data_IF_760604698773
#
_entry.id   IF_760604698773
#
_cell.length_a   1.000
_cell.length_b   1.000
_cell.length_c   1.000
_cell.angle_alpha   90.00
_cell.angle_beta   90.00
_cell.angle_gamma   90.00
#
_symmetry.space_group_name_H-M   'P 1'
#
loop_
_entity.id
_entity.type
_entity.pdbx_description
1 polymer ?
#
# COMPACT_ATOMS: atom_id res chain seq x y z
N UNK A 1 -0.75 -23.02 -18.16
CA UNK A 1 -1.59 -23.97 -17.14
C UNK A 1 -2.59 -23.45 -16.56
N UNK A 2 -2.78 -22.11 -16.67
CA UNK A 2 -3.39 -21.26 -15.87
C UNK A 2 -4.88 -22.09 -16.91
N UNK A 3 -4.80 -21.50 -17.96
CA UNK A 3 -5.88 -21.88 -19.08
C UNK A 3 -6.36 -23.34 -19.34
N UNK A 4 -5.33 -23.93 -18.91
CA UNK A 4 -5.40 -25.88 -19.23
C UNK A 4 -6.30 -26.27 -18.26
N UNK A 5 -6.30 -25.48 -16.56
CA UNK A 5 -6.72 -25.62 -15.69
C UNK A 5 -8.50 -25.14 -15.76
N UNK A 6 -8.73 -24.00 -16.42
CA UNK A 6 -10.17 -23.24 -16.42
C UNK A 6 -10.53 -24.44 -18.03
N UNK A 7 -10.00 -24.76 -18.48
CA UNK A 7 -10.66 -26.05 -19.90
C UNK A 7 -11.58 -27.24 -19.01
N UNK A 8 -10.22 -27.54 -18.22
CA UNK A 8 -10.33 -28.97 -17.18
C UNK A 8 -11.47 -28.57 -16.11
N UNK A 9 -11.83 -27.88 -15.43
CA UNK A 9 -12.89 -27.23 -14.54
C UNK A 9 -14.42 -27.03 -15.29
N UNK A 10 -14.06 -26.38 -16.59
CA UNK A 10 -15.20 -26.31 -17.52
C UNK A 10 -15.93 -27.65 -18.14
N UNK A 11 -14.82 -28.59 -18.54
CA UNK A 11 -15.81 -29.63 -18.81
C UNK A 11 -15.95 -30.49 -17.54
N UNK A 12 -15.84 -30.83 -16.12
CA UNK A 12 -16.97 -31.18 -15.52
C UNK A 12 -17.95 -30.59 -14.37
N UNK A 13 -18.30 -29.64 -15.53
CA UNK A 13 -19.56 -28.76 -14.97
C UNK A 13 -20.03 -28.39 -16.12
N UNK A 14 -20.52 -29.80 -16.90
CA UNK A 14 -21.90 -29.75 -17.80
C UNK A 14 -23.37 -29.53 -16.56
N UNK A 15 -23.62 -28.14 -16.17
CA UNK A 15 -24.82 -27.98 -15.56
C UNK A 15 -25.89 -27.75 -16.68
N UNK A 16 -26.91 -28.37 -15.89
CA UNK A 16 -28.73 -28.61 -17.35
C UNK A 16 -28.80 -26.85 -17.27
N UNK A 17 -28.63 -26.43 -18.29
CA UNK A 17 -29.24 -24.81 -18.62
C UNK A 17 -30.92 -25.17 -18.31
N UNK A 18 -30.87 -24.12 -17.06
CA UNK A 18 -31.89 -23.46 -16.33
C UNK A 18 -32.64 -22.36 -17.17
N UNK A 19 -33.47 -22.68 -17.63
CA UNK A 19 -34.52 -21.79 -18.63
C UNK A 19 -34.81 -20.57 -17.48
N UNK A 20 -34.26 -19.22 -17.99
CA UNK A 20 -34.09 -17.87 -17.15
C UNK A 20 -35.16 -17.60 -16.84
N UNK A 21 -35.93 -17.84 -15.11
CA UNK A 21 -36.87 -17.41 -14.27
C UNK A 21 -36.72 -15.88 -14.61
N UNK A 22 -38.19 -15.53 -14.64
CA UNK A 22 -38.48 -14.40 -14.90
C UNK A 22 -37.88 -12.88 -14.30
N UNK A 23 -37.99 -11.71 -15.04
CA UNK A 23 -37.30 -10.97 -14.50
C UNK A 23 -37.29 -9.93 -13.68
N UNK A 24 -36.84 -9.83 -12.85
CA UNK A 24 -36.30 -8.77 -11.84
C UNK A 24 -35.24 -7.46 -12.97
N UNK A 25 -35.97 -6.48 -12.54
CA UNK A 25 -35.16 -5.29 -12.87
C UNK A 25 -33.76 -5.40 -13.00
N UNK A 26 -33.45 -5.45 -14.49
CA UNK A 26 -32.14 -5.14 -14.82
C UNK A 26 -30.87 -4.01 -13.86
N UNK A 27 -30.44 -4.10 -13.33
CA UNK A 27 -29.77 -2.75 -12.63
C UNK A 27 -28.59 -2.39 -13.86
N UNK A 28 -28.77 -1.74 -13.95
CA UNK A 28 -27.45 -1.03 -15.38
C UNK A 28 -26.33 -1.15 -14.37
N UNK A 29 -24.87 -1.30 -14.98
CA UNK A 29 -24.06 -1.28 -14.15
C UNK A 29 -23.53 -0.03 -13.55
N UNK A 30 -22.99 0.30 -12.01
CA UNK A 30 -23.39 1.45 -12.01
C UNK A 30 -22.05 2.49 -12.14
N UNK A 31 -21.90 2.94 -13.00
CA UNK A 31 -20.25 3.93 -13.72
C UNK A 31 -19.62 4.48 -12.71
N UNK A 32 -20.53 4.96 -11.24
CA UNK A 32 -19.80 5.17 -10.50
C UNK A 32 -19.00 4.39 -9.70
N UNK A 33 -19.24 3.42 -9.19
CA UNK A 33 -18.24 2.23 -9.07
C UNK A 33 -17.00 1.88 -9.72
N UNK A 34 -17.24 1.86 -11.01
CA UNK A 34 -15.84 1.34 -12.26
C UNK A 34 -15.48 2.81 -11.67
N UNK A 35 -15.80 4.04 -11.81
CA UNK A 35 -14.78 5.29 -11.58
C UNK A 35 -13.94 5.51 -10.32
N UNK A 36 -14.58 5.07 -9.56
CA UNK A 36 -14.66 5.49 -7.84
C UNK A 36 -13.25 3.93 -7.28
N UNK A 37 -13.49 3.13 -8.45
CA UNK A 37 -12.22 1.83 -8.83
C UNK A 37 -11.12 1.79 -9.13
N UNK A 38 -11.47 2.82 -10.19
CA UNK A 38 -10.34 3.05 -11.14
C UNK A 38 -9.48 3.86 -10.32
N UNK A 39 -9.62 5.21 -9.81
CA UNK A 39 -9.32 5.85 -8.73
C UNK A 39 -8.73 5.34 -7.37
N UNK A 40 -9.48 3.91 -7.12
CA UNK A 40 -9.18 3.53 -6.03
C UNK A 40 -7.61 2.33 -6.30
N UNK A 41 -7.79 2.16 -7.83
CA UNK A 41 -6.73 1.42 -8.23
C UNK A 41 -5.24 2.48 -8.20
N UNK A 42 -5.22 3.60 -8.65
CA UNK A 42 -4.47 4.78 -9.01
C UNK A 42 -3.90 4.63 -7.13
N UNK A 43 -4.93 4.77 -6.14
CA UNK A 43 -4.37 5.46 -4.95
C UNK A 43 -3.32 3.82 -4.50
N UNK A 44 -3.96 2.84 -4.76
CA UNK A 44 -3.29 1.36 -4.39
C UNK A 44 -1.77 1.16 -5.04
N UNK A 45 -1.68 1.19 -6.43
CA UNK A 45 -0.42 1.34 -6.78
C UNK A 45 0.61 2.86 -6.31
N UNK A 46 -0.36 3.95 -6.15
CA UNK A 46 0.70 4.90 -5.85
C UNK A 46 1.47 4.46 -4.53
N UNK A 47 0.41 3.81 -3.73
CA UNK A 47 0.70 3.13 -2.17
C UNK A 47 1.99 2.26 -2.62
N UNK A 48 2.28 1.13 -3.17
CA UNK A 48 3.36 0.60 -3.62
C UNK A 48 5.03 1.08 -4.17
N UNK A 49 4.53 2.27 -4.85
CA UNK A 49 5.59 2.90 -5.38
C UNK A 49 5.94 3.91 -3.53
N UNK A 50 5.20 4.35 -3.13
CA UNK A 50 5.17 5.27 -1.42
C UNK A 50 5.78 4.38 -1.16
N UNK A 51 5.36 3.05 -0.51
CA UNK A 51 6.05 1.78 0.37
C UNK A 51 7.54 1.62 -0.18
N UNK A 52 7.56 1.04 -1.35
CA UNK A 52 8.92 0.34 -2.07
C UNK A 52 9.82 1.50 -1.96
N UNK A 53 9.61 2.73 -1.71
CA UNK A 53 10.71 4.17 -1.80
C UNK A 53 10.89 4.29 -0.13
N UNK A 54 9.94 3.95 0.82
CA UNK A 54 9.83 3.92 2.22
C UNK A 54 11.25 2.57 2.95
N UNK A 55 10.76 1.77 2.41
CA UNK A 55 10.95 0.67 2.84
C UNK A 55 12.52 0.02 2.75
N UNK A 56 13.40 0.49 1.30
CA UNK A 56 14.67 0.81 1.33
C UNK A 56 14.89 1.52 1.78
N UNK A 57 14.62 2.56 2.18
CA UNK A 57 15.92 3.39 3.03
C UNK A 57 16.20 2.64 4.87
N UNK A 58 15.18 1.71 4.98
CA UNK A 58 15.68 0.98 6.18
C UNK A 58 16.55 -0.28 5.81
N UNK A 59 16.77 -0.42 4.66
CA UNK A 59 17.58 -1.76 3.79
C UNK A 59 18.72 -1.57 3.47
N UNK A 60 19.80 -2.48 3.20
CA UNK A 60 21.18 -2.37 2.79
C UNK A 60 21.33 -2.92 1.52
N UNK A 61 20.19 -3.50 0.74
CA UNK A 61 19.56 -4.24 -0.22
C UNK A 61 18.32 -3.74 -0.70
N UNK A 62 18.41 -3.40 -2.08
CA UNK A 62 17.19 -3.00 -3.18
C UNK A 62 16.63 -4.14 -3.61
N UNK A 63 17.27 -5.44 -4.00
CA UNK A 63 16.13 -5.96 -4.69
C UNK A 63 15.80 -7.23 -4.09
N UNK A 64 15.91 -7.66 -3.18
CA UNK A 64 15.43 -8.30 -2.23
C UNK A 64 14.04 -7.57 -1.46
N UNK A 65 14.79 -6.27 -1.17
CA UNK A 65 13.19 -5.65 -0.51
C UNK A 65 12.43 -5.52 -1.36
N UNK A 66 12.84 -5.59 -2.60
CA UNK A 66 11.04 -4.56 -3.52
C UNK A 66 10.73 -6.20 -3.62
N UNK A 67 10.96 -7.14 -3.90
CA UNK A 67 10.46 -8.72 -4.18
C UNK A 67 10.24 -8.98 -2.66
N UNK A 68 10.66 -8.35 -1.80
CA UNK A 68 9.68 -9.19 -0.31
C UNK A 68 8.51 -8.41 0.14
N UNK A 69 8.45 -6.80 -0.56
CA UNK A 69 7.45 -5.93 -0.58
C UNK A 69 6.15 -6.31 -1.14
N UNK A 70 6.73 -6.36 -2.92
CA UNK A 70 5.93 -6.89 -3.63
C UNK A 70 4.95 -8.62 -3.05
N UNK A 71 6.11 -9.27 -3.15
CA UNK A 71 4.98 -10.77 -2.29
C UNK A 71 4.26 -10.26 -1.79
N UNK A 72 4.09 -9.45 -0.10
CA UNK A 72 3.76 -9.47 0.52
C UNK A 72 2.34 -8.34 0.13
N UNK A 73 2.64 -7.55 -0.62
CA UNK A 73 1.53 -6.83 -1.40
C UNK A 73 0.55 -8.01 -1.81
N UNK A 74 1.16 -8.46 -2.78
CA UNK A 74 0.04 -9.44 -3.39
C UNK A 74 -0.26 -10.67 -2.96
N UNK A 75 -0.05 -10.97 -1.80
CA UNK A 75 -0.31 -11.76 -0.85
C UNK A 75 -1.84 -11.17 0.16
N UNK A 76 -1.46 -10.05 0.70
CA UNK A 76 -2.09 -8.95 0.95
C UNK A 76 -3.97 -8.86 0.21
N UNK A 77 -3.39 -8.49 -1.31
CA UNK A 77 -4.39 -8.34 -2.07
C UNK A 77 -5.32 -9.86 -2.59
N UNK A 78 -4.38 -10.38 -2.25
CA UNK A 78 -5.17 -12.10 -2.90
C UNK A 78 -5.81 -12.27 -1.27
N UNK A 79 -5.47 -12.61 -0.06
CA UNK A 79 -6.02 -12.95 0.76
C UNK A 79 -7.53 -11.94 1.32
N UNK A 80 -7.28 -10.81 1.01
CA UNK A 80 -8.34 -9.96 0.91
C UNK A 80 -9.71 -9.68 0.41
N UNK A 81 -9.37 -10.20 -0.96
CA UNK A 81 -10.24 -11.10 -1.93
C UNK A 81 -11.13 -12.11 -1.52
N UNK A 82 -9.89 -13.39 -1.16
CA UNK A 82 -10.87 -14.79 -1.02
C UNK A 82 -11.70 -14.23 -0.02
N UNK A 83 -11.21 -13.49 1.23
CA UNK A 83 -11.85 -13.33 2.55
C UNK A 83 -13.41 -13.01 2.22
N UNK A 84 -13.46 -12.41 1.38
CA UNK A 84 -14.53 -11.09 1.42
C UNK A 84 -15.41 -11.84 0.22
N UNK A 85 -14.95 -12.40 -1.15
CA UNK A 85 -15.24 -12.94 -2.25
C UNK A 85 -16.08 -13.93 -1.64
N UNK A 86 -16.54 -14.75 -0.94
CA UNK A 86 -17.27 -15.47 -0.20
C UNK A 86 -18.32 -15.00 0.42
N UNK A 87 -18.57 -13.95 0.97
CA UNK A 87 -19.31 -13.50 1.65
C UNK A 87 -19.87 -12.40 0.63
N UNK A 88 -19.60 -11.36 0.01
CA UNK A 88 -20.06 -10.53 -0.98
C UNK A 88 -21.06 -10.17 -1.50
N UNK A 89 -22.19 -11.78 -1.96
CA UNK A 89 -23.13 -11.52 -2.11
C UNK A 89 -24.13 -11.66 -0.91
N UNK A 90 -23.89 -11.90 0.21
CA UNK A 90 -24.57 -11.82 1.58
C UNK A 90 -24.58 -10.24 1.84
N UNK A 91 -23.86 -9.23 1.21
CA UNK A 91 -23.98 -7.83 2.05
C UNK A 91 -25.03 -7.21 1.94
N UNK A 92 -25.78 -6.75 2.94
CA UNK A 92 -26.67 -5.82 3.02
C UNK A 92 -26.17 -4.27 2.44
N UNK A 93 -25.05 -4.11 2.25
CA UNK A 93 -24.97 -2.50 2.02
C UNK A 93 -23.23 -2.83 1.12
N UNK A 94 -23.15 -2.97 -0.13
CA UNK A 94 -21.93 -2.62 -0.69
C UNK A 94 -21.30 -1.79 -0.68
N UNK A 95 -21.98 -0.80 -0.84
CA UNK A 95 -21.42 0.80 -1.05
C UNK A 95 -20.89 1.13 0.51
N UNK A 96 -20.98 0.88 1.38
CA UNK A 96 -20.84 1.63 2.28
C UNK A 96 -19.79 0.27 3.04
N UNK A 97 -19.57 -0.56 2.54
CA UNK A 97 -18.57 -1.79 2.95
C UNK A 97 -17.26 -1.06 1.91
N UNK A 98 -17.52 -0.82 0.43
CA UNK A 98 -16.92 -0.53 -0.38
C UNK A 98 -15.66 0.52 -0.24
N UNK A 99 -16.62 1.39 0.66
CA UNK A 99 -16.27 3.03 1.33
C UNK A 99 -15.20 3.05 2.16
N UNK A 100 -15.94 2.00 3.27
CA UNK A 100 -15.32 1.50 4.41
C UNK A 100 -14.12 0.91 4.48
N UNK A 101 -13.52 -0.20 3.39
CA UNK A 101 -12.45 -0.49 3.17
C UNK A 101 -11.98 0.23 2.22
N UNK A 102 -11.58 1.08 1.19
CA UNK A 102 -11.05 2.33 0.99
C UNK A 102 -10.55 3.11 1.70
N UNK A 103 -11.39 4.01 2.28
CA UNK A 103 -10.73 4.89 3.51
C UNK A 103 -10.53 4.30 4.70
N UNK A 104 -10.48 3.10 4.51
CA UNK A 104 -9.88 2.18 5.77
C UNK A 104 -8.52 1.99 5.91
N UNK A 105 -8.08 1.46 4.37
CA UNK A 105 -6.95 1.13 3.62
C UNK A 105 -6.06 2.35 3.57
N UNK A 106 -6.62 3.65 3.69
CA UNK A 106 -5.89 5.24 3.32
C UNK A 106 -5.53 5.35 4.97
N UNK A 107 -5.68 5.37 5.59
CA UNK A 107 -6.23 5.82 7.30
C UNK A 107 -4.75 4.59 7.46
N UNK A 108 -5.39 3.34 7.58
CA UNK A 108 -3.79 2.44 8.46
C UNK A 108 -2.88 2.95 7.52
N UNK A 109 -2.84 2.87 6.35
CA UNK A 109 -1.02 3.27 5.50
C UNK A 109 -0.57 4.15 6.11
N UNK A 110 -1.29 5.37 6.12
CA UNK A 110 -0.77 6.54 7.21
C UNK A 110 -0.59 6.64 8.40
N UNK A 111 -1.28 5.56 8.90
CA UNK A 111 -1.16 5.25 10.62
C UNK A 111 -0.06 4.73 10.80
N UNK A 112 0.04 3.31 9.93
CA UNK A 112 1.22 2.35 9.85
C UNK A 112 2.84 3.32 9.85
N UNK A 113 2.83 4.25 9.14
CA UNK A 113 4.01 5.51 8.57
C UNK A 113 4.00 6.41 10.11
N UNK A 114 3.04 6.57 10.41
CA UNK A 114 3.09 7.68 11.53
C UNK A 114 3.13 7.18 12.98
N UNK A 115 3.03 5.78 13.03
CA UNK A 115 3.57 4.91 14.42
C UNK A 115 4.93 4.27 14.38
N UNK A 116 5.65 4.59 13.02
CA UNK A 116 6.92 3.77 12.83
C UNK A 116 7.81 4.57 13.71
N UNK A 117 8.65 3.80 14.43
CA UNK A 117 9.87 4.51 14.95
C UNK A 117 10.56 2.80 15.57
N UNK A 118 11.34 3.11 16.83
CA UNK A 118 12.31 2.13 17.41
C UNK A 118 11.86 0.43 17.58
N UNK A 119 10.22 0.47 17.83
CA UNK A 119 9.86 -0.83 17.80
C UNK A 119 10.12 -1.86 16.52
N UNK A 120 9.82 -1.49 15.39
CA UNK A 120 10.13 -1.97 14.11
C UNK A 120 11.64 -2.34 14.10
N UNK A 121 12.47 -1.82 14.22
CA UNK A 121 13.84 -2.41 14.37
C UNK A 121 13.89 -3.13 15.15
N UNK A 122 13.45 -2.64 16.80
CA UNK A 122 13.58 -4.08 17.65
C UNK A 122 12.61 -5.46 16.67
N UNK A 123 11.88 -5.70 16.39
CA UNK A 123 10.83 -6.21 15.87
C UNK A 123 11.68 -7.12 14.97
N UNK A 124 12.23 -6.33 14.09
CA UNK A 124 13.07 -6.73 13.00
C UNK A 124 14.65 -7.65 13.14
N UNK A 125 14.86 -7.38 14.67
CA UNK A 125 16.58 -7.54 14.82
C UNK A 125 16.11 -8.83 15.72
N UNK A 126 14.94 -9.05 16.56
CA UNK A 126 14.80 -10.20 17.42
C UNK A 126 13.88 -10.99 16.49
N UNK A 127 13.29 -10.56 15.34
CA UNK A 127 13.19 -12.14 14.18
C UNK A 127 14.09 -12.50 14.20
N UNK A 128 15.30 -11.61 13.19
CA UNK A 128 16.43 -12.25 12.76
C UNK A 128 17.31 -13.32 13.83
N UNK A 129 17.26 -12.61 14.65
CA UNK A 129 18.12 -13.59 15.63
C UNK A 129 17.51 -14.96 16.18
N UNK A 130 15.85 -14.78 16.14
CA UNK A 130 15.17 -15.88 16.77
C UNK A 130 15.24 -16.90 15.04
N UNK A 131 15.27 -16.69 13.97
CA UNK A 131 15.61 -17.70 12.52
C UNK A 131 17.06 -17.85 12.47
N UNK A 132 17.91 -17.19 13.05
CA UNK A 132 19.37 -17.50 12.86
C UNK A 132 19.82 -19.10 14.38
N UNK A 133 19.08 -18.64 15.61
CA UNK A 133 19.04 -19.31 16.62
C UNK A 133 18.28 -20.90 16.15
N UNK A 134 17.40 -20.81 15.00
CA UNK A 134 17.12 -21.83 14.45
C UNK A 134 18.11 -23.01 13.52
N UNK A 135 19.52 -22.06 13.13
CA UNK A 135 20.20 -22.88 12.26
C UNK A 135 20.02 -22.27 11.36
N UNK A 136 19.39 -21.07 10.66
CA UNK A 136 19.15 -20.76 9.37
C UNK A 136 19.89 -19.73 8.76
N UNK A 137 20.39 -19.69 7.72
CA UNK A 137 21.83 -18.86 7.33
C UNK A 137 21.50 -17.22 7.05
N UNK A 138 22.38 -17.00 7.20
CA UNK A 138 22.48 -15.00 7.17
C UNK A 138 21.06 -14.54 6.06
N UNK A 139 21.36 -15.64 4.95
CA UNK A 139 20.08 -14.81 3.70
C UNK A 139 18.60 -15.11 4.46
N UNK A 140 18.30 -16.38 5.18
CA UNK A 140 16.84 -16.38 6.06
C UNK A 140 16.62 -14.97 6.84
N UNK A 141 18.04 -15.02 7.75
CA UNK A 141 17.50 -14.07 8.68
C UNK A 141 17.13 -12.84 8.14
N UNK A 142 17.98 -12.20 7.11
CA UNK A 142 17.84 -10.80 6.40
C UNK A 142 16.80 -10.66 5.61
N UNK A 143 16.29 -11.76 4.80
CA UNK A 143 14.51 -12.20 4.56
C UNK A 143 13.87 -12.10 5.47
N UNK A 144 14.15 -12.57 6.74
CA UNK A 144 13.06 -12.30 7.64
C UNK A 144 12.96 -10.84 8.51
N UNK A 145 13.90 -10.07 8.12
CA UNK A 145 14.09 -8.48 8.50
C UNK A 145 13.30 -7.98 7.58
N UNK A 146 13.64 -8.34 6.04
CA UNK A 146 12.16 -7.24 5.16
C UNK A 146 11.24 -7.92 5.39
N UNK A 147 10.96 -9.10 5.21
CA UNK A 147 9.53 -9.88 6.08
C UNK A 147 8.42 -9.46 7.18
N UNK A 148 9.10 -8.70 8.35
CA UNK A 148 8.63 -8.10 9.33
C UNK A 148 8.27 -6.46 8.87
N UNK A 149 9.48 -5.87 8.07
CA UNK A 149 8.87 -4.45 7.95
C UNK A 149 7.66 -4.29 7.04
N UNK A 150 7.94 -5.53 5.89
CA UNK A 150 6.59 -5.49 4.83
C UNK A 150 5.12 -5.67 5.78
N UNK A 151 5.42 -7.05 6.10
CA UNK A 151 4.18 -7.17 6.91
C UNK A 151 3.66 -5.91 7.81
N UNK A 152 4.70 -5.24 8.41
CA UNK A 152 4.27 -4.33 9.43
C UNK A 152 3.56 -2.99 8.44
N UNK A 153 4.03 -2.49 7.35
CA UNK A 153 3.82 -1.59 6.54
C UNK A 153 2.75 -1.84 5.82
N UNK A 154 2.60 -2.67 5.04
CA UNK A 154 1.85 -3.24 3.92
C UNK A 154 1.15 -4.08 4.25
N UNK A 155 1.12 -4.99 4.74
CA UNK A 155 0.26 -5.89 4.82
C UNK A 155 -0.97 -5.91 5.09
N UNK A 156 -1.39 -4.83 5.77
CA UNK A 156 -2.83 -4.63 6.12
C UNK A 156 -3.74 -3.46 5.18
N UNK A 157 -3.16 -2.69 4.92
CA UNK A 157 -3.86 -1.93 4.31
C UNK A 157 -4.13 -2.60 2.93
N UNK A 158 -2.84 -3.46 2.27
CA UNK A 158 -3.51 -4.69 0.78
C UNK A 158 -4.43 -5.15 1.04
N UNK A 159 -4.66 -5.92 2.20
CA UNK A 159 -5.76 -6.88 2.60
C UNK A 159 -6.86 -5.77 2.71
N UNK A 160 -7.14 -4.84 2.89
CA UNK A 160 -8.25 -3.73 2.95
C UNK A 160 -8.62 -3.96 1.58
N UNK A 161 -7.35 -3.21 0.47
CA UNK A 161 -7.71 -3.02 -0.72
C UNK A 161 -8.05 -4.01 -1.62
N UNK A 162 -7.73 -5.49 -1.61
CA UNK A 162 -7.76 -6.78 -2.28
C UNK A 162 -9.56 -7.14 -1.92
N UNK A 163 -9.92 -7.37 -0.49
CA UNK A 163 -11.29 -6.93 -0.20
C UNK A 163 -12.53 -6.36 -1.05
N UNK A 164 -11.61 -5.09 -1.58
CA UNK A 164 -12.75 -3.73 -2.15
C UNK A 164 -12.68 -4.36 -3.57
N UNK A 165 -11.89 -5.55 -4.06
CA UNK A 165 -12.41 -6.00 -5.42
C UNK A 165 -13.68 -6.52 -5.63
N UNK A 166 -13.86 -7.69 -4.56
CA UNK A 166 -14.93 -8.43 -5.21
C UNK A 166 -16.32 -7.27 -4.77
N UNK A 167 -16.32 -6.39 -3.80
CA UNK A 167 -17.63 -5.74 -3.80
C UNK A 167 -17.58 -4.46 -4.97
N UNK A 168 -16.50 -4.00 -5.40
CA UNK A 168 -16.32 -3.18 -6.80
C UNK A 168 -17.21 -3.98 -7.59
N UNK A 169 -16.91 -5.18 -8.22
CA UNK A 169 -17.54 -6.18 -9.04
C UNK A 169 -18.66 -6.47 -9.00
N UNK A 170 -19.54 -6.82 -7.88
CA UNK A 170 -20.39 -6.42 -7.42
C UNK A 170 -21.41 -5.17 -7.66
N UNK A 171 -21.00 -3.98 -7.58
CA UNK A 171 -21.57 -2.83 -7.52
C UNK A 171 -21.45 -2.90 -9.14
N UNK A 172 -20.42 -2.77 -9.98
CA UNK A 172 -20.16 -2.34 -10.97
C UNK A 172 -20.88 -3.64 -12.46
N UNK A 173 -21.04 -4.91 -11.94
CA UNK A 173 -21.31 -5.72 -12.81
C UNK A 173 -22.65 -6.24 -12.66
N UNK A 174 -23.24 -6.31 -14.20
CA UNK A 174 -25.10 -6.67 -14.37
C UNK A 174 -24.79 -8.05 -14.54
N UNK A 175 -25.71 -8.70 -14.26
CA UNK A 175 -26.07 -9.72 -14.72
C UNK A 175 -26.45 -10.21 -16.42
N UNK A 176 -26.38 -9.35 -17.32
CA UNK A 176 -25.87 -9.73 -18.66
C UNK A 176 -24.89 -9.17 -18.64
N UNK A 177 -23.87 -10.07 -19.60
CA UNK A 177 -22.87 -10.01 -19.87
C UNK A 177 -21.30 -9.81 -19.31
N UNK A 178 -21.20 -10.40 -18.13
CA UNK A 178 -20.39 -11.17 -16.77
C UNK A 178 -19.47 -10.86 -17.19
N UNK A 179 -18.56 -11.39 -18.12
CA UNK A 179 -17.32 -11.79 -18.87
C UNK A 179 -16.86 -10.37 -19.29
N UNK A 180 -17.31 -9.41 -19.84
CA UNK A 180 -17.02 -8.31 -20.77
C UNK A 180 -17.01 -7.08 -19.42
N UNK A 181 -18.12 -7.22 -18.39
CA UNK A 181 -18.22 -6.62 -17.43
C UNK A 181 -17.05 -6.64 -16.65
N UNK A 182 -16.40 -7.50 -16.14
CA UNK A 182 -15.60 -8.27 -15.07
C UNK A 182 -14.01 -7.17 -15.86
N UNK A 183 -14.34 -7.71 -17.19
CA UNK A 183 -13.04 -6.81 -17.90
C UNK A 183 -13.13 -5.30 -17.68
N UNK A 184 -14.20 -4.75 -18.04
CA UNK A 184 -14.24 -3.01 -17.88
C UNK A 184 -14.00 -2.97 -16.43
N UNK A 185 -14.01 -3.65 -15.46
CA UNK A 185 -13.57 -3.66 -13.86
C UNK A 185 -12.30 -3.42 -13.72
N UNK A 186 -11.55 -4.59 -14.21
CA UNK A 186 -10.05 -4.80 -14.11
C UNK A 186 -9.05 -3.86 -15.18
N UNK A 187 -9.86 -3.54 -16.06
CA UNK A 187 -9.21 -2.16 -17.17
C UNK A 187 -9.31 -1.00 -16.68
N UNK A 188 -10.65 -0.21 -16.22
CA UNK A 188 -10.59 0.80 -15.66
C UNK A 188 -9.71 0.75 -13.94
N UNK A 189 -9.62 -0.53 -13.56
CA UNK A 189 -8.59 0.03 -12.45
C UNK A 189 -7.52 -0.01 -12.81
N UNK A 190 -7.00 -0.76 -14.03
CA UNK A 190 -5.64 -0.83 -14.36
C UNK A 190 -5.16 0.03 -15.07
N UNK A 191 -6.07 1.30 -15.80
CA UNK A 191 -5.55 2.24 -16.12
C UNK A 191 -5.68 3.23 -14.90
N UNK A 192 -6.01 3.33 -13.72
CA UNK A 192 -6.41 4.34 -12.87
C UNK A 192 -4.95 3.70 -12.38
N UNK A 193 -4.24 2.61 -12.06
CA UNK A 193 -2.86 1.86 -11.54
C UNK A 193 -1.84 2.98 -12.01
N UNK A 194 -2.15 2.80 -13.43
CA UNK A 194 -0.83 3.27 -14.49
C UNK A 194 -1.14 4.93 -14.07
N UNK A 195 -2.01 5.51 -14.04
CA UNK A 195 -1.79 6.78 -13.83
C UNK A 195 -1.14 7.44 -12.26
N UNK A 196 -1.70 6.33 -11.22
CA UNK A 196 -1.51 6.45 -10.31
C UNK A 196 -0.19 6.39 -9.77
N UNK A 197 0.59 5.43 -10.79
CA UNK A 197 2.50 5.05 -10.44
C UNK A 197 2.69 6.22 -10.94
N UNK A 198 2.24 6.87 -12.18
CA UNK A 198 3.09 8.07 -13.48
C UNK A 198 3.34 8.97 -12.24
N UNK A 199 2.00 9.31 -11.70
CA UNK A 199 1.53 10.35 -10.96
C UNK A 199 2.62 10.65 -9.09
N UNK A 200 2.32 9.42 -8.74
CA UNK A 200 3.38 9.42 -7.31
C UNK A 200 4.76 9.47 -7.87
N UNK A 201 5.26 8.62 -8.70
CA UNK A 201 6.83 8.68 -8.70
C UNK A 201 7.06 9.78 -9.44
N UNK A 202 6.85 10.21 -10.72
CA UNK A 202 7.02 11.23 -11.33
C UNK A 202 6.96 12.68 -10.78
N UNK A 203 5.85 12.93 -9.64
CA UNK A 203 4.96 14.19 -9.74
C UNK A 203 5.07 14.12 -8.46
N UNK A 204 4.48 13.66 -7.76
CA UNK A 204 4.18 14.21 -6.04
C UNK A 204 5.16 13.57 -5.22
N UNK A 205 6.12 12.61 -5.28
CA UNK A 205 7.04 12.36 -4.31
C UNK A 205 8.28 13.21 -5.07
N UNK A 206 8.76 13.84 -5.95
CA UNK A 206 9.86 14.70 -6.35
C UNK A 206 8.71 16.17 -5.34
N UNK A 207 7.41 16.65 -5.59
CA UNK A 207 7.35 17.75 -4.86
C UNK A 207 6.64 18.13 -3.63
N UNK A 208 6.05 16.91 -3.09
CA UNK A 208 5.47 16.58 -1.93
C UNK A 208 6.84 15.76 -0.98
N UNK A 209 6.97 14.72 -1.20
CA UNK A 209 8.13 13.87 -0.48
C UNK A 209 7.46 12.82 -0.21
N UNK A 210 7.68 12.02 0.02
CA UNK A 210 7.31 10.06 0.71
C UNK A 210 6.05 10.80 1.46
N UNK A 211 6.30 11.33 2.91
CA UNK A 211 5.09 11.03 3.54
C UNK A 211 3.70 12.50 3.45
N UNK A 212 4.00 13.22 2.87
CA UNK A 212 2.70 14.01 2.19
C UNK A 212 1.85 13.66 1.06
N UNK A 213 2.95 12.39 0.40
CA UNK A 213 2.53 11.82 -0.91
C UNK A 213 1.26 10.86 -0.45
N UNK A 214 1.88 9.74 1.05
CA UNK A 214 1.26 9.07 1.29
C UNK A 214 -0.14 9.80 1.69
N UNK A 215 0.12 10.70 2.49
CA UNK A 215 -1.23 11.57 3.34
C UNK A 215 -2.28 11.68 2.28
N UNK A 216 -1.83 12.50 1.20
CA UNK A 216 -2.59 13.15 -0.04
C UNK A 216 -3.32 12.10 -0.63
N UNK A 217 -2.49 10.65 -1.15
CA UNK A 217 -3.35 9.10 -1.34
C UNK A 217 -4.17 8.65 0.37
N UNK A 218 -4.45 9.24 1.13
CA UNK A 218 -5.13 8.60 2.32
C UNK A 218 -6.47 9.36 2.49
N UNK A 219 -6.18 11.11 1.90
CA UNK A 219 -6.92 11.95 1.57
C UNK A 219 -8.01 11.32 0.64
N UNK A 220 -7.36 10.74 -0.35
CA UNK A 220 -8.00 10.45 -1.94
C UNK A 220 -8.80 9.33 -1.22
N UNK A 221 -8.17 8.16 -1.04
CA UNK A 221 -8.97 7.21 -0.51
C UNK A 221 -10.40 7.50 0.24
N UNK A 222 -10.07 8.68 1.48
CA UNK A 222 -11.25 8.69 2.13
C UNK A 222 -11.73 9.62 1.44
N UNK A 223 -12.23 10.54 0.34
CA UNK A 223 -12.69 11.05 -0.38
C UNK A 223 -13.64 10.24 -1.48
N UNK A 224 -12.72 9.10 -2.18
CA UNK A 224 -13.51 8.15 -2.78
C UNK A 224 -14.99 7.20 -1.89
N UNK A 225 -14.16 6.92 -0.63
CA UNK A 225 -15.19 6.10 0.80
C UNK A 225 -16.32 7.33 0.61
N UNK A 226 -15.87 8.36 0.95
CA UNK A 226 -16.89 9.26 1.44
C UNK A 226 -18.15 9.73 0.10
N UNK A 227 -17.58 9.34 -1.49
CA UNK A 227 -18.31 9.74 -2.46
C UNK A 227 -18.73 8.27 -2.34
N UNK A 228 -18.65 6.83 -2.40
CA UNK A 228 -19.16 5.98 -2.35
C UNK A 228 -20.50 5.75 -1.41
N UNK A 229 -20.64 6.49 -0.16
CA UNK A 229 -21.40 6.07 0.68
C UNK A 229 -22.60 7.50 0.68
N UNK A 230 -22.08 8.06 0.17
CA UNK A 230 -23.23 9.54 -0.20
C UNK A 230 -24.04 9.19 -1.14
N UNK A 231 -23.40 8.83 -2.54
CA UNK A 231 -24.00 8.79 -3.93
C UNK A 231 -24.54 7.21 -3.70
N UNK A 232 -24.43 6.25 -3.10
CA UNK A 232 -24.55 4.86 -3.03
C UNK A 232 -25.91 4.44 -2.68
N UNK A 233 -26.81 3.84 -3.30
CA UNK A 233 -28.16 3.06 -2.53
C UNK A 233 -27.88 2.53 -1.26
N UNK A 234 -28.74 2.62 -0.02
CA UNK A 234 -28.99 1.16 0.72
C UNK A 234 -28.11 1.19 1.49
N UNK A 235 -27.09 2.30 2.02
CA UNK A 235 -25.88 2.81 3.05
C UNK A 235 -26.71 3.11 4.31
N UNK A 236 -26.07 2.05 5.20
CA UNK A 236 -26.40 2.31 6.60
C UNK A 236 -25.86 3.51 7.45
N UNK A 237 -26.53 4.18 8.02
CA UNK A 237 -26.14 5.50 8.78
C UNK A 237 -24.95 5.20 9.74
N UNK A 238 -24.83 4.19 10.29
CA UNK A 238 -23.60 4.49 11.03
C UNK A 238 -22.21 4.12 9.79
N UNK A 239 -22.32 3.04 8.92
CA UNK A 239 -21.37 2.75 8.09
C UNK A 239 -20.74 4.19 7.50
N UNK A 240 -21.90 5.08 6.98
CA UNK A 240 -21.84 6.68 6.91
C UNK A 240 -21.23 7.73 7.83
N UNK A 241 -21.42 7.26 8.90
CA UNK A 241 -20.65 7.96 9.75
C UNK A 241 -19.12 7.76 9.80
N UNK A 242 -19.02 6.13 9.93
CA UNK A 242 -17.49 5.47 9.96
C UNK A 242 -17.11 6.08 8.99
N UNK A 243 -17.43 5.86 8.05
CA UNK A 243 -16.55 6.31 6.65
C UNK A 243 -15.83 7.96 6.82
N UNK A 244 -16.74 8.78 7.71
CA UNK A 244 -16.90 10.19 7.50
C UNK A 244 -15.75 10.51 8.55
N UNK A 245 -15.71 9.97 10.09
CA UNK A 245 -14.71 9.66 11.18
C UNK A 245 -13.18 8.91 10.04
N UNK A 246 -13.18 7.96 9.79
CA UNK A 246 -12.34 7.51 9.04
C UNK A 246 -11.48 8.86 8.09
N UNK A 247 -12.28 9.54 7.41
CA UNK A 247 -11.98 10.61 6.73
C UNK A 247 -11.42 11.53 7.30
N UNK A 248 -11.93 12.25 8.65
CA UNK A 248 -11.62 13.43 9.37
C UNK A 248 -9.96 12.95 9.84
N UNK A 249 -10.23 11.86 10.67
CA UNK A 249 -9.04 11.24 11.63
C UNK A 249 -7.89 10.90 10.48
N UNK A 250 -8.10 10.63 9.33
CA UNK A 250 -6.71 10.64 7.82
C UNK A 250 -6.33 11.78 7.77
N UNK A 251 -7.23 13.03 7.46
CA UNK A 251 -7.21 13.92 6.94
C UNK A 251 -6.25 14.76 8.31
N UNK A 252 -6.92 15.03 9.51
CA UNK A 252 -6.08 14.86 10.84
C UNK A 252 -4.36 14.59 10.60
N UNK A 253 -4.07 13.31 10.65
CA UNK A 253 -3.00 12.41 10.75
C UNK A 253 -2.64 12.88 9.73
N UNK A 254 -2.37 13.16 8.23
CA UNK A 254 -1.96 13.80 7.49
C UNK A 254 -1.14 15.27 7.36
N UNK A 255 -1.93 15.80 8.36
CA UNK A 255 -1.16 17.20 8.71
C UNK A 255 -0.43 17.28 9.94
N UNK A 256 -0.41 16.29 10.57
CA UNK A 256 -0.02 16.37 12.30
C UNK A 256 1.57 15.75 11.89
N UNK A 257 0.99 14.20 10.65
CA UNK A 257 2.30 13.76 10.40
C UNK A 257 3.36 14.29 9.88
N UNK A 258 4.89 14.44 10.65
CA UNK A 258 6.28 15.15 10.68
C UNK A 258 6.66 14.77 8.90
N UNK A 259 6.69 15.77 7.75
CA UNK A 259 7.35 15.33 7.04
C UNK A 259 8.93 15.03 6.94
N UNK A 260 9.76 14.97 7.84
CA UNK A 260 11.21 14.31 7.98
C UNK A 260 10.77 12.76 9.25
N UNK A 261 9.79 12.19 8.85
CA UNK A 261 9.25 11.44 9.81
C UNK A 261 10.28 10.43 9.68
N UNK A 262 10.01 9.95 7.99
CA UNK A 262 11.13 9.06 7.39
C UNK A 262 12.67 9.01 7.95
N UNK A 263 12.92 10.72 7.62
CA UNK A 263 14.38 10.93 8.36
C UNK A 263 15.14 10.62 9.44
N UNK A 264 14.17 10.94 10.34
CA UNK A 264 14.23 10.57 12.16
C UNK A 264 14.55 8.93 11.88
N UNK A 265 14.49 7.88 10.93
CA UNK A 265 14.63 6.58 11.32
C UNK A 265 15.64 6.03 10.93
N UNK A 266 16.36 6.86 9.84
CA UNK A 266 17.87 6.55 9.48
C UNK A 266 18.62 6.29 10.62
N UNK A 267 19.63 5.46 10.02
CA UNK A 267 19.83 4.41 11.41
C UNK A 267 21.41 5.75 11.78
N UNK A 268 21.64 6.51 10.75
CA UNK A 268 22.69 7.52 11.10
C UNK A 268 22.03 8.82 11.77
N UNK A 269 20.96 9.33 11.80
CA UNK A 269 20.16 10.05 12.76
C UNK A 269 20.13 10.00 14.27
N UNK A 270 19.93 8.81 14.44
CA UNK A 270 20.12 8.03 16.23
C UNK A 270 21.09 8.42 17.01
N UNK A 271 22.47 8.78 16.24
CA UNK A 271 23.59 9.09 17.35
C UNK A 271 24.08 10.77 16.35
N UNK A 272 23.53 11.23 15.73
CA UNK A 272 23.58 12.42 14.61
C UNK A 272 22.34 13.73 15.24
N UNK A 273 22.80 14.58 14.29
CA UNK A 273 21.81 15.40 13.74
C UNK A 273 21.38 15.34 12.62
N UNK A 274 20.43 15.47 11.50
CA UNK A 274 19.84 15.91 10.28
C UNK A 274 20.57 17.02 9.94
N UNK A 275 21.55 17.58 8.62
CA UNK A 275 21.88 18.22 8.47
C UNK A 275 20.93 18.54 7.17
N UNK A 276 21.02 17.42 6.12
CA UNK A 276 20.22 17.68 5.13
C UNK A 276 19.80 16.40 4.79
N UNK A 277 18.40 16.71 4.02
CA UNK A 277 17.43 15.09 3.48
C UNK A 277 16.58 16.33 2.54
N UNK A 278 16.85 15.56 1.36
CA UNK A 278 15.66 15.56 0.28
C UNK A 278 15.34 14.38 -0.61
N UNK A 279 14.27 14.32 -1.09
CA UNK A 279 13.55 13.27 -1.73
C UNK A 279 13.01 13.91 -2.76
N UNK A 280 13.97 12.31 -3.80
CA UNK A 280 13.77 12.97 -5.64
C UNK A 280 13.07 11.35 -6.33
N UNK A 281 13.50 11.78 -7.11
CA UNK A 281 13.06 10.67 -8.08
C UNK A 281 13.97 9.96 -8.34
N UNK A 282 15.13 9.49 -7.91
CA UNK A 282 15.74 8.43 -7.92
C UNK A 282 16.31 8.28 -6.85
N UNK A 283 15.50 8.74 -5.85
CA UNK A 283 15.41 8.15 -4.24
C UNK A 283 15.79 9.38 -3.38
N UNK A 284 16.36 9.11 -1.76
CA UNK A 284 16.08 9.83 -0.70
C UNK A 284 17.79 10.11 -0.62
N UNK A 285 18.77 11.25 -0.21
CA UNK A 285 19.64 11.36 -0.09
C UNK A 285 19.65 12.49 1.46
N UNK A 286 20.35 12.00 2.43
CA UNK A 286 20.16 12.45 4.11
C UNK A 286 21.91 12.52 3.89
N UNK A 287 21.91 13.96 4.94
CA UNK A 287 23.02 14.58 5.63
C UNK A 287 23.48 14.44 6.94
N UNK A 288 23.97 13.15 7.70
CA UNK A 288 23.87 13.34 8.91
C UNK A 288 25.26 13.91 9.70
N UNK A 289 25.16 14.61 10.47
CA UNK A 289 26.58 15.38 11.41
C UNK A 289 26.48 14.15 12.46
N UNK A 290 27.42 13.27 12.31
CA UNK A 290 27.24 12.48 13.65
C UNK A 290 28.44 13.08 14.66
N UNK A 291 28.80 12.62 16.13
CA UNK A 291 30.09 12.91 17.18
C UNK A 291 29.68 14.72 17.33
N UNK A 292 30.40 15.02 18.08
CA UNK A 292 30.30 16.32 19.12
C UNK A 292 31.50 17.06 18.92
N UNK A 293 31.45 18.33 18.60
CA UNK A 293 32.64 19.13 18.52
C UNK A 293 33.79 19.75 17.17
N UNK A 294 35.11 19.01 18.19
CA UNK A 294 35.78 18.88 16.77
C UNK A 294 36.56 17.54 16.24
N UNK A 295 35.43 16.53 16.64
CA UNK A 295 35.63 15.25 16.56
C UNK A 295 33.62 14.85 15.51
N UNK A 296 33.50 15.84 15.39
CA UNK A 296 31.61 16.01 14.55
C UNK A 296 32.52 15.79 13.35
N UNK A 297 31.82 14.53 12.31
CA UNK A 297 31.82 14.47 11.15
C UNK A 297 30.82 14.20 10.22
N UNK A 298 30.44 14.40 8.96
CA UNK A 298 29.41 14.42 8.21
C UNK A 298 29.16 12.83 7.86
N UNK A 299 27.97 12.30 7.34
CA UNK A 299 27.67 11.34 6.78
C UNK A 299 26.91 11.11 5.62
N UNK A 300 27.09 10.55 4.70
CA UNK A 300 25.99 10.78 3.09
C UNK A 300 25.32 9.49 3.15
N UNK A 301 24.04 9.53 3.34
CA UNK A 301 23.53 8.29 3.11
C UNK A 301 22.45 8.86 1.99
N UNK A 302 22.66 7.60 0.72
CA UNK A 302 21.54 7.64 -0.52
C UNK A 302 20.72 6.50 -0.43
N UNK A 303 19.57 6.51 -0.27
CA UNK A 303 18.68 5.74 0.17
C UNK A 303 18.73 4.54 1.61
N UNK A 304 19.21 5.47 2.40
CA UNK A 304 19.35 4.85 3.88
C UNK A 304 20.75 4.29 4.23
N UNK A 305 21.34 4.12 2.60
CA UNK A 305 22.83 3.33 3.10
C UNK A 305 23.69 4.26 3.06
N UNK A 306 24.68 4.24 3.86
CA UNK A 306 26.01 4.73 4.18
C UNK A 306 27.00 4.52 3.23
N UNK A 307 27.00 6.07 2.06
CA UNK A 307 27.98 5.71 0.88
C UNK A 307 29.15 6.48 1.34
N UNK A 308 29.25 7.85 1.81
CA UNK A 308 30.57 8.47 1.86
C UNK A 308 30.77 9.18 3.45
N UNK A 309 31.16 9.90 3.80
CA UNK A 309 31.34 10.62 4.61
C UNK A 309 32.73 11.53 4.76
N UNK A 310 33.11 12.55 5.59
CA UNK A 310 34.20 13.79 5.57
C UNK A 310 35.18 13.07 6.76
N UNK A 311 34.71 12.05 7.09
CA UNK A 311 36.00 11.14 8.16
C UNK A 311 37.11 11.13 7.39
N UNK A 312 38.24 10.86 8.26
CA UNK A 312 39.32 10.34 7.01
C UNK A 312 39.65 8.91 6.86
N UNK A 313 38.93 8.11 6.66
CA UNK A 313 38.77 6.56 6.07
C UNK A 313 38.09 7.13 4.86
N UNK A 314 36.60 7.68 5.16
CA UNK A 314 36.46 7.73 3.79
C UNK A 314 36.57 8.98 2.62
N UNK A 315 37.52 10.15 3.02
CA UNK A 315 38.61 10.63 2.39
C UNK A 315 39.24 9.80 1.41
N UNK A 316 39.97 9.02 2.29
CA UNK A 316 40.92 8.29 1.62
C UNK A 316 40.94 7.21 0.19
N UNK A 317 39.37 6.98 0.44
CA UNK A 317 38.78 6.28 -0.78
C UNK A 317 38.13 7.39 -2.11
N UNK A 318 38.34 8.60 -1.54
CA UNK A 318 38.42 9.22 -2.58
C UNK A 318 39.59 9.81 -3.35
N UNK A 319 40.54 9.94 -3.27
CA UNK A 319 41.74 10.12 -3.71
C UNK A 319 42.53 8.60 -4.25
#
# INVERSE_FOLDING_TARGET
>A
LAAAGALWFQRQRSLPVETPARHHADKAPDRLALWLYSIAGGVALGYEVVWSQSIVQFMSTRTYAFAVVLATYLTGLFLGSALLARRVDRLRDPWGVFGLLIAGAGLIALLEIALLGRWLELAQSAAEAWVLSLGASELLGMSTRFAVAALSIVFVPTVLLGAAFPVALRLSVGRDHVGRNVGEVVAFNTLGGIVGVMLCGFVLIPLLGLVRTLGLLAIIAAGIGYFAVRKGHGVKKGRRQGVIAVGLVSVALALLTPVDKLASLLPGARNGTLAFYEEGRGGTVAVVTQGKGQRAFQRLYIQGVSNTGDAMPSLRYMR
#
